data_IF_791281552935
#
_entry.id   IF_791281552935
#
_cell.length_a   1.000
_cell.length_b   1.000
_cell.length_c   1.000
_cell.angle_alpha   90.00
_cell.angle_beta   90.00
_cell.angle_gamma   90.00
#
_symmetry.space_group_name_H-M   'P 1'
#
loop_
_entity.id
_entity.type
_entity.pdbx_description
1 polymer ?
#
# COMPACT_ATOMS: atom_id res chain seq x y z
N UNK A 1 -3.08 -2.29 5.35
CA UNK A 1 -2.30 -3.58 5.66
C UNK A 1 -1.12 -3.19 4.48
N UNK A 2 0.15 -3.57 4.79
CA UNK A 2 1.21 -3.24 3.96
C UNK A 2 1.29 -3.35 2.56
N UNK A 3 0.86 -4.56 2.08
CA UNK A 3 0.63 -5.51 0.85
C UNK A 3 -0.54 -4.77 0.24
N UNK A 4 -1.35 -5.97 -0.12
CA UNK A 4 -2.56 -5.68 -0.18
C UNK A 4 -4.10 -6.75 -0.04
N UNK A 5 -4.36 -6.79 -1.31
CA UNK A 5 -5.52 -7.91 -1.11
C UNK A 5 -4.85 -9.69 -1.25
N UNK A 6 -5.51 -10.81 -1.32
CA UNK A 6 -5.38 -11.90 -0.72
C UNK A 6 -6.15 -12.37 -1.85
N UNK A 7 -6.20 -13.38 -2.53
CA UNK A 7 -7.58 -14.31 -3.67
C UNK A 7 -7.99 -15.19 -2.70
N UNK A 8 -7.20 -15.59 -1.29
CA UNK A 8 -7.51 -16.24 -0.59
C UNK A 8 -8.44 -15.61 0.73
N UNK A 9 -8.76 -14.55 1.13
CA UNK A 9 -8.93 -13.42 1.89
C UNK A 9 -10.38 -13.37 1.68
N UNK A 10 -11.46 -13.79 2.33
CA UNK A 10 -13.07 -14.04 2.29
C UNK A 10 -13.96 -13.63 3.02
N UNK A 11 -13.28 -13.25 4.49
CA UNK A 11 -13.44 -12.96 5.68
C UNK A 11 -12.92 -12.57 6.48
N UNK A 12 -12.96 -11.78 7.73
CA UNK A 12 -12.02 -11.11 8.41
C UNK A 12 -11.64 -12.15 9.31
N UNK A 13 -12.15 -13.22 9.61
CA UNK A 13 -11.67 -14.28 10.83
C UNK A 13 -10.18 -15.02 10.02
N UNK A 14 -10.30 -15.24 9.22
CA UNK A 14 -9.19 -15.77 8.55
C UNK A 14 -7.77 -15.18 9.04
N UNK A 15 -8.02 -13.84 8.87
CA UNK A 15 -6.67 -12.92 9.75
C UNK A 15 -6.62 -12.94 11.01
N UNK A 16 -7.87 -13.17 11.75
CA UNK A 16 -7.80 -12.97 13.39
C UNK A 16 -7.57 -14.60 13.37
N UNK A 17 -7.35 -15.02 12.73
CA UNK A 17 -7.21 -17.03 13.19
C UNK A 17 -5.28 -17.21 12.70
N UNK A 18 -4.63 -15.95 12.11
CA UNK A 18 -2.97 -15.95 12.21
C UNK A 18 -2.33 -16.18 13.24
N UNK A 19 -1.96 -17.19 13.69
CA UNK A 19 -1.29 -17.59 14.69
C UNK A 19 0.31 -16.80 14.69
N UNK A 20 0.53 -16.31 16.07
CA UNK A 20 2.03 -15.73 15.81
C UNK A 20 2.62 -16.28 16.91
N UNK A 21 4.26 -16.63 16.98
CA UNK A 21 4.98 -15.72 15.84
C UNK A 21 4.78 -16.74 14.67
N UNK A 22 4.76 -16.01 13.40
CA UNK A 22 4.58 -16.57 12.35
C UNK A 22 5.71 -16.13 11.35
N UNK A 23 6.53 -17.17 10.32
CA UNK A 23 7.42 -16.90 9.27
C UNK A 23 7.03 -17.15 8.26
N UNK A 24 5.60 -15.98 7.18
CA UNK A 24 4.52 -16.55 6.40
C UNK A 24 5.15 -17.34 5.36
N UNK A 25 4.64 -18.76 5.11
CA UNK A 25 5.02 -19.38 4.05
C UNK A 25 4.44 -18.55 2.80
N UNK A 26 5.24 -19.13 1.65
CA UNK A 26 4.66 -18.80 0.34
C UNK A 26 4.40 -19.73 -0.52
N UNK A 27 3.23 -20.01 -0.71
CA UNK A 27 2.03 -18.95 -1.09
C UNK A 27 0.99 -19.42 0.43
N UNK A 28 1.11 -17.81 1.36
CA UNK A 28 -0.43 -18.04 2.19
C UNK A 28 -0.94 -16.48 2.18
N UNK A 29 -1.94 -16.22 2.67
CA UNK A 29 -2.77 -15.18 3.03
C UNK A 29 -1.94 -14.08 4.07
N UNK A 30 -1.09 -14.62 4.57
CA UNK A 30 0.40 -13.34 5.28
C UNK A 30 1.49 -13.04 4.26
N UNK A 31 1.90 -13.72 3.81
CA UNK A 31 2.35 -13.43 1.87
C UNK A 31 1.85 -12.34 1.49
N UNK A 32 0.72 -12.55 1.21
CA UNK A 32 -0.49 -11.96 -0.23
C UNK A 32 -0.62 -10.22 0.49
N UNK A 33 -0.62 -10.61 2.33
CA UNK A 33 -0.97 -8.88 2.95
C UNK A 33 0.03 -8.49 3.01
N UNK A 34 1.42 -8.59 2.75
CA UNK A 34 2.56 -8.48 2.66
C UNK A 34 3.17 -7.79 1.42
N UNK A 35 2.80 -8.17 0.58
CA UNK A 35 3.50 -8.63 -0.88
C UNK A 35 2.82 -8.32 -2.01
N UNK A 36 1.45 -8.42 -2.26
CA UNK A 36 0.29 -8.21 -3.07
C UNK A 36 0.69 -6.40 -4.08
N UNK A 37 0.51 -6.35 -5.18
CA UNK A 37 0.15 -4.90 -5.67
C UNK A 37 -1.29 -4.80 -6.52
N UNK A 38 -1.61 -3.38 -6.45
CA UNK A 38 -2.63 -2.97 -7.00
C UNK A 38 -1.75 -2.39 -8.68
N UNK A 39 -2.31 -3.04 -9.52
CA UNK A 39 -2.30 -2.72 -11.13
C UNK A 39 -3.33 -1.95 -11.65
N UNK A 40 -3.17 -1.17 -12.36
CA UNK A 40 -4.45 -0.33 -12.98
C UNK A 40 -4.53 -0.88 -14.93
N UNK A 41 -3.79 -1.60 -15.40
CA UNK A 41 -3.59 -2.75 -16.37
C UNK A 41 -4.15 -3.47 -16.02
N UNK A 42 -4.77 -4.76 -15.10
CA UNK A 42 -4.79 -6.01 -14.60
C UNK A 42 -6.22 -5.75 -14.50
N UNK A 43 -6.56 -6.85 -14.82
CA UNK A 43 -8.18 -7.47 -14.45
C UNK A 43 -8.40 -8.32 -13.99
N UNK A 44 -8.90 -8.77 -12.47
CA UNK A 44 -8.84 -9.83 -11.73
C UNK A 44 -7.29 -10.14 -11.17
N UNK A 45 -6.83 -10.92 -10.98
CA UNK A 45 -5.66 -11.10 -10.49
C UNK A 45 -4.70 -11.74 -11.46
N UNK A 46 -3.26 -11.42 -11.22
CA UNK A 46 -1.86 -12.19 -11.85
C UNK A 46 -0.70 -12.26 -11.26
N UNK A 47 0.13 -13.18 -11.63
CA UNK A 47 1.41 -13.03 -11.04
C UNK A 47 2.12 -12.29 -10.78
N UNK A 48 2.55 -10.99 -9.51
CA UNK A 48 3.34 -10.30 -9.15
C UNK A 48 5.04 -10.50 -9.68
N UNK A 49 5.16 -9.59 -10.46
CA UNK A 49 6.62 -9.45 -11.42
C UNK A 49 7.87 -9.21 -10.23
N UNK A 50 7.29 -8.91 -8.99
CA UNK A 50 8.37 -9.45 -7.53
C UNK A 50 8.98 -10.44 -7.26
N UNK A 51 8.06 -11.50 -7.95
CA UNK A 51 8.25 -13.08 -7.52
C UNK A 51 7.47 -13.60 -6.62
N UNK A 52 6.77 -12.76 -5.92
CA UNK A 52 5.87 -13.10 -4.33
C UNK A 52 4.77 -12.53 -4.52
N UNK A 53 3.69 -13.29 -4.02
CA UNK A 53 2.52 -13.02 -4.36
C UNK A 53 1.92 -12.51 -5.71
N UNK A 54 0.69 -11.88 -5.75
CA UNK A 54 -0.24 -11.74 -7.02
C UNK A 54 -0.39 -9.59 -7.17
N UNK A 55 -0.50 -9.50 -8.35
CA UNK A 55 -0.69 -8.07 -8.73
C UNK A 55 -2.21 -8.08 -8.85
N UNK A 56 -3.40 -7.38 -8.54
CA UNK A 56 -4.73 -6.72 -8.52
C UNK A 56 -5.21 -6.08 -8.78
N UNK A 57 -6.20 -5.87 -10.14
CA UNK A 57 -6.88 -5.12 -10.53
C UNK A 57 -8.51 -4.31 -9.96
N UNK A 58 -8.66 -2.68 -10.10
CA UNK A 58 -9.56 -2.29 -9.76
C UNK A 58 -10.47 -2.78 -9.19
N UNK A 59 -11.30 -3.92 -10.41
CA UNK A 59 -12.16 -4.99 -10.36
C UNK A 59 -12.15 -5.62 -8.77
N UNK A 60 -11.01 -6.49 -8.48
CA UNK A 60 -10.88 -7.01 -7.11
C UNK A 60 -10.93 -5.97 -6.14
N UNK A 61 -10.36 -4.69 -6.05
CA UNK A 61 -10.73 -3.94 -5.02
C UNK A 61 -11.92 -3.14 -4.19
N UNK A 62 -12.94 -3.45 -5.45
CA UNK A 62 -14.02 -2.82 -6.10
C UNK A 62 -15.05 -4.01 -4.88
N UNK A 63 -14.68 -5.12 -5.26
CA UNK A 63 -15.60 -6.17 -4.83
C UNK A 63 -15.08 -6.40 -3.49
N UNK A 64 -13.68 -6.28 -3.07
CA UNK A 64 -13.30 -6.87 -2.03
C UNK A 64 -13.83 -5.54 -1.03
N UNK A 65 -14.72 -4.10 -1.27
CA UNK A 65 -14.54 -3.35 -0.23
C UNK A 65 -15.95 -3.73 0.10
N UNK A 66 -16.87 -4.36 -1.15
CA UNK A 66 -18.56 -4.46 -1.18
C UNK A 66 -18.34 -5.96 -0.28
N UNK A 67 -17.73 -6.86 -0.63
CA UNK A 67 -17.57 -8.05 0.42
C UNK A 67 -17.35 -8.41 1.83
N UNK A 68 -16.44 -7.42 2.19
CA UNK A 68 -16.22 -6.75 3.15
C UNK A 68 -16.26 -5.66 4.41
N UNK A 69 -17.63 -5.14 3.46
CA UNK A 69 -18.04 -4.00 4.36
C UNK A 69 -17.41 -2.65 4.91
N UNK A 70 -16.34 -2.23 4.19
CA UNK A 70 -15.59 -1.00 4.14
C UNK A 70 -15.50 -0.48 2.50
N UNK A 71 -15.03 1.01 2.89
CA UNK A 71 -14.97 2.27 2.18
C UNK A 71 -13.62 2.09 1.43
N UNK A 72 -12.58 2.18 2.27
CA UNK A 72 -11.47 2.15 1.54
C UNK A 72 -10.42 1.05 2.10
N UNK A 73 -9.70 0.42 1.33
CA UNK A 73 -8.09 0.28 1.62
C UNK A 73 -7.01 0.88 1.86
N UNK A 74 -6.42 0.94 2.83
CA UNK A 74 -5.23 1.91 2.77
C UNK A 74 -3.93 1.17 3.02
N UNK A 75 -2.82 1.21 2.28
CA UNK A 75 -1.58 0.58 1.80
C UNK A 75 -0.52 1.04 1.88
N UNK A 76 0.67 0.16 1.82
CA UNK A 76 1.45 1.05 1.61
C UNK A 76 2.77 0.16 0.37
N UNK A 77 4.00 0.22 1.13
CA UNK A 77 5.06 -0.92 0.15
C UNK A 77 5.40 -0.39 -1.51
N UNK A 78 4.61 0.23 -2.39
CA UNK A 78 5.01 1.28 -3.67
C UNK A 78 5.26 2.69 -3.03
N UNK A 79 6.65 2.59 -3.62
CA UNK A 79 6.90 4.49 -3.73
C UNK A 79 5.88 5.00 -4.55
N UNK A 80 5.37 6.22 -4.35
CA UNK A 80 4.13 7.00 -4.99
C UNK A 80 4.91 8.46 -5.11
N UNK A 81 5.07 9.31 -6.43
CA UNK A 81 5.29 10.41 -6.41
C UNK A 81 5.05 11.57 -5.12
N UNK A 82 4.47 11.93 -4.90
CA UNK A 82 3.47 12.76 -3.65
C UNK A 82 3.35 12.23 -2.02
N UNK A 83 3.55 11.08 -2.10
CA UNK A 83 3.77 10.07 -1.06
C UNK A 83 2.49 9.35 -0.02
N UNK A 84 1.32 9.97 -1.40
CA UNK A 84 0.15 9.33 -1.41
C UNK A 84 -0.45 9.06 -2.51
N UNK A 85 -1.23 7.81 -3.12
CA UNK A 85 -1.87 7.38 -4.56
C UNK A 85 -3.34 7.12 -4.47
N UNK A 86 -4.42 7.67 -5.13
CA UNK A 86 -5.35 7.01 -4.96
C UNK A 86 -5.87 5.97 -5.95
N UNK A 87 -6.69 4.59 -5.76
CA UNK A 87 -6.42 3.75 -6.89
C UNK A 87 -8.43 3.29 -6.55
N UNK A 88 -8.39 2.57 -7.64
CA UNK A 88 -10.24 1.82 -8.04
C UNK A 88 -10.99 2.95 -7.74
N UNK A 89 -10.78 4.21 -8.03
CA UNK A 89 -11.91 5.74 -7.47
C UNK A 89 -11.90 5.86 -6.12
N UNK A 90 -11.12 5.63 -5.80
CA UNK A 90 -10.26 6.28 -4.27
C UNK A 90 -10.97 5.42 -3.22
N UNK A 91 -11.20 3.83 -3.84
CA UNK A 91 -11.30 2.90 -2.77
C UNK A 91 -10.08 1.69 -2.25
N UNK A 92 -8.86 2.89 -2.38
CA UNK A 92 -7.11 2.26 -2.07
C UNK A 92 -6.61 3.69 -2.33
N UNK A 93 -5.72 3.36 -1.02
CA UNK A 93 -4.76 4.19 -0.83
C UNK A 93 -3.47 4.02 -0.21
N UNK A 94 -2.28 4.12 -1.87
CA UNK A 94 -1.03 3.95 -1.22
C UNK A 94 -0.80 5.34 -0.28
N UNK A 95 0.27 4.65 0.43
CA UNK A 95 0.97 5.95 1.96
C UNK A 95 2.10 5.32 1.93
N UNK A 96 3.30 6.05 1.57
CA UNK A 96 4.41 6.05 1.32
C UNK A 96 4.99 7.74 2.25
N UNK A 97 5.58 6.83 3.06
CA UNK A 97 6.25 7.91 4.30
C UNK A 97 7.88 7.90 4.12
N UNK A 98 8.14 7.80 3.41
CA UNK A 98 9.96 8.31 3.07
C UNK A 98 10.17 8.71 2.14
N UNK A 99 10.59 9.87 2.37
CA UNK A 99 10.84 11.21 1.01
C UNK A 99 12.23 11.27 0.64
N UNK A 100 12.58 11.41 -0.23
CA UNK A 100 13.91 10.91 -1.48
C UNK A 100 13.98 9.45 -1.42
N UNK A 101 13.36 8.65 -1.00
CA UNK A 101 13.56 7.21 -1.29
C UNK A 101 14.78 6.39 -1.63
N UNK A 102 15.84 6.07 -1.00
CA UNK A 102 17.09 5.36 -1.49
C UNK A 102 18.20 6.33 -2.17
N UNK A 103 17.21 7.49 -2.18
CA UNK A 103 18.33 8.39 -2.87
C UNK A 103 18.11 9.11 -4.30
N UNK A 104 17.23 7.97 -4.74
CA UNK A 104 17.02 7.74 -6.27
C UNK A 104 16.03 8.06 -6.64
N UNK A 105 14.57 8.40 -5.82
CA UNK A 105 13.73 8.75 -6.10
C UNK A 105 13.45 10.54 -5.49
N UNK A 106 12.76 11.00 -6.45
CA UNK A 106 12.43 12.58 -5.59
C UNK A 106 10.96 12.82 -5.31
N UNK A 107 10.65 11.40 -4.83
CA UNK A 107 9.25 11.26 -4.30
C UNK A 107 8.60 11.99 -2.53
N UNK A 108 7.52 12.39 -2.72
CA UNK A 108 7.45 13.15 -1.34
C UNK A 108 7.56 12.01 -0.29
N UNK A 109 6.86 12.19 0.71
CA UNK A 109 5.95 11.50 1.93
C UNK A 109 4.81 11.85 2.50
N UNK A 110 3.86 11.04 2.48
CA UNK A 110 2.65 11.08 3.11
C UNK A 110 2.72 10.52 4.54
N UNK A 111 1.52 11.52 5.17
CA UNK A 111 1.10 11.18 6.31
C UNK A 111 -0.92 11.09 5.93
N UNK A 112 -1.68 10.08 6.24
CA UNK A 112 -2.96 9.73 6.04
C UNK A 112 -3.76 10.47 7.38
N UNK A 113 -4.30 11.31 7.61
CA UNK A 113 -5.65 11.65 9.17
C UNK A 113 -6.05 11.48 8.80
N UNK A 114 -7.26 10.28 9.65
CA UNK A 114 -8.31 10.31 9.50
C UNK A 114 -9.24 10.68 11.35
N UNK A 115 -10.19 11.64 10.82
CA UNK A 115 -10.72 12.33 11.96
C UNK A 115 -11.77 11.50 12.37
N UNK A 116 -12.54 11.48 13.11
CA UNK A 116 -13.62 10.77 14.08
C UNK A 116 -15.08 10.93 13.38
N UNK A 117 -15.18 11.38 12.00
CA UNK A 117 -16.10 11.52 11.09
C UNK A 117 -15.70 10.27 9.79
N UNK A 118 -14.73 10.11 10.01
CA UNK A 118 -13.98 9.35 8.97
C UNK A 118 -13.32 10.37 7.80
N UNK A 119 -13.56 11.62 7.84
CA UNK A 119 -13.09 12.35 6.68
C UNK A 119 -11.38 11.85 6.68
N UNK A 120 -10.66 11.67 5.59
CA UNK A 120 -9.28 11.21 5.11
C UNK A 120 -7.92 12.39 4.62
N UNK A 121 -7.53 12.71 5.44
CA UNK A 121 -6.31 13.89 4.85
C UNK A 121 -5.15 13.73 4.65
N UNK A 122 -4.40 14.75 4.23
CA UNK A 122 -3.14 14.28 3.72
C UNK A 122 -1.93 15.76 4.28
N UNK A 123 -0.68 14.92 4.75
CA UNK A 123 0.08 15.84 5.13
C UNK A 123 1.23 15.36 4.15
N UNK A 124 2.28 15.98 3.02
CA UNK A 124 2.95 16.29 2.33
C UNK A 124 4.44 16.60 2.89
N UNK A 125 4.99 15.89 3.06
CA UNK A 125 6.33 16.23 3.15
C UNK A 125 7.55 16.08 2.24
N UNK A 126 8.33 16.93 1.64
CA UNK A 126 8.71 17.16 0.60
C UNK A 126 10.28 16.96 0.94
N UNK A 127 11.17 16.70 0.31
CA UNK A 127 12.65 16.52 1.21
C UNK A 127 12.91 17.90 0.31
N UNK A 128 13.87 18.65 1.16
CA UNK A 128 14.73 19.93 1.34
C UNK A 128 15.96 19.31 0.82
N UNK A 129 16.77 19.37 -0.19
CA UNK A 129 17.95 19.81 -0.42
C UNK A 129 18.61 20.60 0.68
N UNK A 130 18.98 20.48 1.41
CA UNK A 130 20.51 21.48 1.84
C UNK A 130 21.39 21.60 1.57
N UNK A 131 22.19 22.59 0.59
CA UNK A 131 23.26 22.68 -0.13
C UNK A 131 24.30 22.78 1.65
N UNK A 132 25.19 21.43 1.17
CA UNK A 132 26.22 21.54 2.09
C UNK A 132 26.92 22.22 1.96
N UNK A 133 27.62 23.57 2.81
CA UNK A 133 27.97 25.10 2.71
C UNK A 133 29.81 23.93 2.88
N UNK A 134 29.94 23.95 1.91
CA UNK A 134 31.29 23.27 1.35
C UNK A 134 32.43 24.02 2.35
N UNK A 135 32.87 24.10 3.39
CA UNK A 135 33.90 25.20 4.14
C UNK A 135 34.90 25.05 3.17
N UNK A 136 35.33 25.96 2.10
CA UNK A 136 36.21 25.95 1.56
C UNK A 136 37.82 26.71 2.46
N UNK A 137 38.72 25.10 2.76
CA UNK A 137 39.69 25.36 3.95
C UNK A 137 40.92 26.24 2.54
#
# INVERSE_FOLDING_TARGET
>A
MHGGLSPQLTNWNQIRKITRPLDPPNPSIAIDLLWSDPDKWVKGWQANTRGVSYVFGADIVKTFCQTMDIDLVARAHQVVQDGYEFFASRKLVTIFSAPHYCGEFDNAAGVMTVDDTLICSFDVLRATYKPIKRIQK
#
